data_IF_327526373572
#
_entry.id   IF_327526373572
#
_cell.length_a   1.000
_cell.length_b   1.000
_cell.length_c   1.000
_cell.angle_alpha   90.00
_cell.angle_beta   90.00
_cell.angle_gamma   90.00
#
_symmetry.space_group_name_H-M   'P 1'
#
loop_
_entity.id
_entity.type
_entity.pdbx_description
1 polymer ?
#
# COMPACT_ATOMS: atom_id res chain seq x y z
N UNK A 1 -15.99 20.57 -30.18
CA UNK A 1 -16.57 19.62 -29.33
C UNK A 1 -15.44 18.99 -29.15
N UNK A 2 -15.10 18.68 -27.74
CA UNK A 2 -13.78 17.88 -27.39
C UNK A 2 -13.48 16.52 -27.80
N UNK A 3 -12.49 16.36 -28.45
CA UNK A 3 -12.75 14.77 -29.46
C UNK A 3 -11.33 14.46 -29.28
N UNK A 4 -11.44 12.85 -28.39
CA UNK A 4 -10.06 12.12 -28.26
C UNK A 4 -10.74 11.20 -27.44
N UNK A 5 -10.07 9.88 -26.95
CA UNK A 5 -10.31 8.68 -25.97
C UNK A 5 -9.92 8.98 -24.30
N UNK A 6 -9.27 10.11 -24.19
CA UNK A 6 -9.26 10.97 -23.08
C UNK A 6 -9.07 12.06 -22.68
N UNK A 7 -10.17 12.75 -21.86
CA UNK A 7 -10.33 14.51 -21.72
C UNK A 7 -9.06 14.51 -20.51
N UNK A 8 -8.72 15.70 -20.50
CA UNK A 8 -8.09 16.19 -19.52
C UNK A 8 -8.13 17.13 -19.32
N UNK A 9 -8.94 17.37 -17.89
CA UNK A 9 -9.17 18.84 -17.24
C UNK A 9 -8.39 18.87 -16.41
N UNK A 10 -7.97 20.90 -16.27
CA UNK A 10 -6.87 21.02 -14.82
C UNK A 10 -7.62 22.10 -14.09
N UNK A 11 -8.47 21.55 -12.91
CA UNK A 11 -9.48 22.14 -12.63
C UNK A 11 -8.62 23.41 -11.02
N UNK A 12 -7.36 22.49 -10.68
CA UNK A 12 -6.79 23.64 -9.86
C UNK A 12 -4.85 23.37 -10.13
N UNK A 13 -4.11 23.65 -9.69
CA UNK A 13 -3.13 23.84 -9.42
C UNK A 13 -2.57 22.01 -8.57
N UNK A 14 -1.69 21.48 -9.18
CA UNK A 14 -1.46 20.21 -8.58
C UNK A 14 -2.77 19.01 -9.01
N UNK A 15 -3.95 19.78 -9.31
CA UNK A 15 -4.77 18.69 -9.93
C UNK A 15 -5.13 18.62 -11.29
N UNK A 16 -5.54 17.19 -11.96
CA UNK A 16 -6.24 16.71 -12.82
C UNK A 16 -6.98 15.55 -12.77
N UNK A 17 -8.08 16.45 -13.50
CA UNK A 17 -8.87 15.08 -13.75
C UNK A 17 -8.99 14.74 -15.27
N UNK A 18 -9.02 13.20 -15.25
CA UNK A 18 -8.93 12.57 -16.41
C UNK A 18 -10.06 11.49 -16.88
N UNK A 19 -10.89 12.25 -17.60
CA UNK A 19 -12.13 11.18 -18.03
C UNK A 19 -11.98 10.69 -19.33
N UNK A 20 -12.45 9.48 -18.99
CA UNK A 20 -12.40 8.24 -20.08
C UNK A 20 -13.46 8.15 -20.89
N UNK A 21 -13.15 8.45 -22.52
CA UNK A 21 -14.52 9.10 -23.28
C UNK A 21 -14.69 8.04 -23.98
N UNK A 22 -14.79 6.94 -23.63
CA UNK A 22 -14.92 5.59 -24.90
C UNK A 22 -16.19 4.60 -24.36
N UNK A 23 -17.39 4.45 -24.56
CA UNK A 23 -18.39 3.67 -24.30
C UNK A 23 -18.29 2.05 -25.29
N UNK A 24 -18.11 1.21 -25.18
CA UNK A 24 -18.91 0.55 -23.93
C UNK A 24 -18.33 -0.04 -22.81
N UNK A 25 -16.95 0.34 -22.85
CA UNK A 25 -15.87 -0.31 -21.61
C UNK A 25 -14.69 0.72 -22.04
N UNK A 26 -14.45 1.25 -20.41
CA UNK A 26 -13.46 1.70 -20.16
C UNK A 26 -12.12 0.83 -20.08
N UNK A 27 -11.51 0.38 -21.49
CA UNK A 27 -10.95 -0.47 -21.39
C UNK A 27 -9.62 0.21 -21.84
N UNK A 28 -8.75 0.84 -20.90
CA UNK A 28 -7.48 1.10 -21.04
C UNK A 28 -6.35 0.58 -22.32
N UNK A 29 -6.80 1.41 -23.33
CA UNK A 29 -6.16 1.09 -24.18
C UNK A 29 -4.63 1.09 -24.65
N UNK A 30 -3.88 -0.05 -25.57
CA UNK A 30 -2.60 0.28 -24.95
C UNK A 30 -1.99 1.69 -25.66
N UNK A 31 -2.84 2.51 -26.33
CA UNK A 31 -2.10 3.86 -26.59
C UNK A 31 -2.87 4.76 -25.35
N UNK A 32 -4.02 4.52 -24.86
CA UNK A 32 -3.94 5.52 -23.30
C UNK A 32 -2.89 5.17 -22.37
N UNK A 33 -2.80 3.43 -22.80
CA UNK A 33 -1.29 3.42 -21.26
C UNK A 33 -0.49 4.11 -21.70
N UNK A 34 0.31 4.06 -22.84
CA UNK A 34 1.46 5.16 -23.10
C UNK A 34 1.10 6.57 -23.06
N UNK A 35 -0.04 6.83 -23.50
CA UNK A 35 -0.21 8.24 -23.00
C UNK A 35 -0.19 8.87 -21.34
N UNK A 36 -0.54 7.78 -20.88
CA UNK A 36 -0.52 7.46 -19.25
C UNK A 36 0.99 8.07 -18.32
N UNK A 37 1.69 7.12 -19.12
CA UNK A 37 2.77 6.87 -18.96
C UNK A 37 3.79 7.93 -19.06
N UNK A 38 3.79 8.53 -20.22
CA UNK A 38 4.61 10.10 -20.88
C UNK A 38 4.08 11.05 -20.12
N UNK A 39 2.75 11.12 -19.57
CA UNK A 39 2.35 11.58 -18.59
C UNK A 39 2.89 12.10 -17.02
N UNK A 40 2.92 11.43 -16.38
CA UNK A 40 3.22 10.21 -15.52
C UNK A 40 4.28 10.21 -15.24
N UNK A 41 6.00 10.68 -14.99
CA UNK A 41 7.10 10.57 -14.45
C UNK A 41 7.07 9.86 -12.99
N UNK A 42 8.05 9.13 -12.66
CA UNK A 42 8.26 8.56 -11.24
C UNK A 42 8.25 9.84 -10.35
N UNK A 43 8.81 11.03 -10.35
CA UNK A 43 8.62 11.93 -9.46
C UNK A 43 7.09 12.23 -9.53
N UNK A 44 6.46 12.67 -10.64
CA UNK A 44 4.81 12.90 -10.62
C UNK A 44 4.09 12.19 -9.51
N UNK A 45 4.34 10.53 -10.06
CA UNK A 45 3.67 9.28 -9.66
C UNK A 45 3.74 9.79 -8.08
N UNK A 46 4.88 9.99 -7.28
CA UNK A 46 5.38 10.04 -6.05
C UNK A 46 4.77 11.32 -5.46
N UNK A 47 4.66 12.51 -6.24
CA UNK A 47 4.13 13.55 -5.48
C UNK A 47 2.60 13.27 -5.33
N UNK A 48 2.19 12.46 -6.54
CA UNK A 48 0.22 12.51 -6.45
C UNK A 48 0.09 11.39 -5.34
N UNK A 49 0.97 10.64 -5.02
CA UNK A 49 0.78 9.62 -3.80
C UNK A 49 0.37 7.70 -4.55
N UNK A 50 0.69 8.10 -5.99
CA UNK A 50 0.71 6.66 -6.86
C UNK A 50 1.57 5.30 -6.58
N UNK A 51 2.48 5.91 -6.05
CA UNK A 51 3.71 5.32 -5.59
C UNK A 51 4.28 5.91 -3.90
N UNK A 52 4.76 4.81 -3.22
CA UNK A 52 5.09 5.36 -2.13
C UNK A 52 6.61 6.15 -2.24
N UNK A 53 7.41 5.95 -2.65
CA UNK A 53 8.57 6.14 -2.43
C UNK A 53 9.54 5.75 -4.17
N UNK A 54 10.25 7.01 -4.61
CA UNK A 54 11.15 6.94 -5.63
C UNK A 54 12.81 7.10 -5.53
N UNK A 55 13.68 5.96 -6.06
CA UNK A 55 14.43 5.61 -5.77
C UNK A 55 15.62 5.75 -7.14
N UNK A 56 17.08 5.98 -7.24
CA UNK A 56 17.53 5.61 -8.19
C UNK A 56 17.13 3.91 -8.88
N UNK A 57 17.05 3.58 -9.90
CA UNK A 57 17.45 2.49 -10.95
C UNK A 57 18.13 1.44 -10.71
N UNK A 58 19.61 1.41 -9.97
CA UNK A 58 20.28 0.12 -9.42
C UNK A 58 19.81 -0.21 -8.29
N UNK A 59 18.65 0.98 -7.17
CA UNK A 59 18.34 0.43 -6.13
C UNK A 59 16.70 0.28 -5.73
N UNK A 60 16.34 0.33 -7.07
CA UNK A 60 14.95 -0.25 -6.99
C UNK A 60 14.74 -1.71 -6.52
N UNK A 61 14.96 -2.61 -6.92
CA UNK A 61 15.10 -3.75 -6.50
C UNK A 61 15.68 -4.18 -4.98
N UNK A 62 16.61 -3.41 -4.65
CA UNK A 62 17.28 -3.78 -2.99
C UNK A 62 16.62 -3.18 -2.43
N UNK A 63 15.71 -1.52 -2.66
CA UNK A 63 14.71 -0.95 -1.89
C UNK A 63 13.38 -1.82 -1.55
N UNK A 64 12.97 -2.57 -2.99
CA UNK A 64 11.54 -3.10 -2.83
C UNK A 64 11.69 -4.12 -1.93
N UNK A 65 12.94 -4.96 -1.48
CA UNK A 65 13.25 -6.13 -0.91
C UNK A 65 13.57 -6.05 0.79
N UNK A 66 13.94 -4.45 0.76
CA UNK A 66 14.18 -3.88 1.90
C UNK A 66 12.41 -4.17 2.75
N UNK A 67 11.68 -3.38 1.93
CA UNK A 67 10.35 -3.18 2.35
C UNK A 67 9.46 -4.02 3.15
N UNK A 68 9.38 -5.05 1.24
CA UNK A 68 9.37 -6.60 1.89
C UNK A 68 9.92 -7.44 3.14
N UNK A 69 11.22 -7.01 3.66
CA UNK A 69 11.41 -7.90 4.51
C UNK A 69 10.91 -7.28 6.31
N UNK A 70 11.33 -5.66 6.04
CA UNK A 70 10.00 -5.32 6.96
C UNK A 70 8.46 -5.51 7.42
N UNK A 71 8.07 -6.11 6.38
CA UNK A 71 6.45 -6.26 6.31
C UNK A 71 6.76 -7.86 6.83
N UNK A 72 7.84 -8.72 6.26
CA UNK A 72 7.52 -10.25 6.56
C UNK A 72 8.02 -10.54 7.91
N UNK A 73 8.77 -9.89 8.56
CA UNK A 73 9.08 -9.26 9.98
C UNK A 73 8.09 -9.12 10.92
N UNK A 74 7.15 -8.50 10.75
CA UNK A 74 5.89 -8.61 11.22
C UNK A 74 4.57 -9.93 11.62
N UNK A 75 3.72 -9.95 12.78
CA UNK A 75 2.74 -10.84 12.56
C UNK A 75 2.16 -11.39 11.74
N UNK A 76 1.93 -12.21 10.57
CA UNK A 76 1.20 -12.74 9.77
C UNK A 76 -0.38 -11.97 9.72
N UNK A 77 -0.83 -12.71 10.92
CA UNK A 77 -2.13 -12.34 11.21
C UNK A 77 -2.65 -10.77 11.30
N UNK A 78 -2.04 -10.05 12.48
CA UNK A 78 -2.12 -9.07 12.40
C UNK A 78 -1.67 -7.77 11.02
N UNK A 79 -1.11 -8.34 10.11
CA UNK A 79 -0.50 -7.65 8.70
C UNK A 79 -2.08 -8.21 7.75
N UNK A 80 -2.27 -9.54 8.42
CA UNK A 80 -3.72 -9.36 7.20
C UNK A 80 -4.81 -9.09 7.53
N UNK A 81 -4.87 -8.86 9.28
CA UNK A 81 -6.06 -8.06 10.10
C UNK A 81 -5.93 -6.51 9.44
N UNK A 82 -4.93 -6.02 9.80
CA UNK A 82 -5.05 -4.17 9.19
C UNK A 82 -4.99 -4.36 7.89
N UNK A 83 -4.95 -5.05 7.11
CA UNK A 83 -4.76 -5.14 5.23
C UNK A 83 -6.59 -4.89 5.06
N UNK A 84 -7.16 -6.08 5.72
CA UNK A 84 -8.46 -6.39 5.76
C UNK A 84 -9.20 -5.05 6.47
N UNK A 85 -8.83 -4.87 7.50
CA UNK A 85 -9.96 -3.98 8.28
C UNK A 85 -9.79 -2.47 7.66
N UNK A 86 -8.46 -1.86 6.59
CA UNK A 86 -8.49 -0.47 6.15
C UNK A 86 -9.23 -0.83 4.70
N UNK A 87 -8.94 -2.16 3.95
CA UNK A 87 -10.18 -2.38 2.74
C UNK A 87 -11.33 -2.38 2.99
N UNK A 88 -12.31 -2.85 3.79
CA UNK A 88 -12.85 -2.88 4.36
C UNK A 88 -13.71 -1.59 4.75
N UNK A 89 -13.19 -0.63 5.62
CA UNK A 89 -13.42 0.76 5.72
C UNK A 89 -13.84 1.58 5.24
N UNK A 90 -12.68 1.60 3.73
CA UNK A 90 -13.12 2.11 2.32
C UNK A 90 -14.53 2.21 2.02
N UNK A 91 -15.00 0.79 1.97
CA UNK A 91 -16.18 0.23 1.49
C UNK A 91 -17.93 0.22 2.67
N UNK A 92 -17.47 0.37 3.71
CA UNK A 92 -18.46 0.78 4.71
C UNK A 92 -18.58 1.95 5.44
N UNK A 93 -19.57 2.09 6.34
CA UNK A 93 -20.18 3.08 6.98
C UNK A 93 -19.09 3.35 8.72
N UNK A 94 -18.81 4.35 9.00
CA UNK A 94 -17.59 4.52 9.99
C UNK A 94 -17.67 3.95 11.21
N UNK A 95 -19.37 3.55 11.53
CA UNK A 95 -19.50 2.71 12.87
C UNK A 95 -19.54 1.50 12.60
N UNK A 96 -19.48 0.28 11.19
CA UNK A 96 -18.85 -0.85 10.58
C UNK A 96 -17.94 -0.89 10.74
N UNK A 97 -16.83 0.04 10.24
CA UNK A 97 -15.58 -0.21 10.60
C UNK A 97 -14.66 -0.26 11.94
N UNK A 98 -15.34 0.51 12.39
CA UNK A 98 -14.99 0.39 13.85
C UNK A 98 -15.41 -0.53 14.41
N UNK A 99 -16.28 -1.38 14.74
CA UNK A 99 -16.94 -2.77 14.39
C UNK A 99 -15.81 -3.40 14.33
N UNK A 100 -15.88 -3.48 12.95
CA UNK A 100 -15.02 -4.78 12.29
C UNK A 100 -13.26 -4.10 12.92
N UNK A 101 -12.91 -3.21 13.33
CA UNK A 101 -11.51 -3.37 13.58
C UNK A 101 -11.72 -3.61 15.08
N UNK A 102 -12.74 -3.40 15.92
CA UNK A 102 -12.58 -4.06 17.40
C UNK A 102 -12.45 -5.36 17.41
N UNK A 103 -13.38 -6.00 16.24
CA UNK A 103 -13.56 -7.55 16.37
C UNK A 103 -12.27 -8.01 15.99
N UNK A 104 -11.39 -7.60 14.98
CA UNK A 104 -10.00 -7.98 14.65
C UNK A 104 -9.14 -8.08 15.33
N UNK A 105 -9.21 -6.58 16.36
CA UNK A 105 -7.97 -6.73 17.52
C UNK A 105 -8.21 -7.34 18.37
N UNK A 106 -9.57 -7.77 18.85
CA UNK A 106 -9.86 -8.88 19.96
C UNK A 106 -9.26 -9.91 19.77
N UNK A 107 -9.34 -10.33 18.76
CA UNK A 107 -8.65 -11.34 18.21
C UNK A 107 -7.35 -11.37 17.95
N UNK A 108 -6.92 -10.42 17.90
CA UNK A 108 -5.22 -10.39 17.48
C UNK A 108 -4.84 -9.98 18.92
N UNK A 109 -5.52 -9.86 20.22
CA UNK A 109 -5.03 -9.78 21.73
C UNK A 109 -4.82 -10.73 22.37
N UNK A 110 -5.58 -12.00 21.63
CA UNK A 110 -5.36 -13.49 22.00
C UNK A 110 -4.05 -14.29 21.72
N UNK A 111 -3.81 -13.57 20.21
CA UNK A 111 -2.37 -14.75 19.75
C UNK A 111 -1.32 -14.43 20.43
N UNK A 112 -0.47 -15.79 20.13
CA UNK A 112 1.09 -15.99 21.04
C UNK A 112 1.65 -14.51 20.36
N UNK A 113 1.75 -14.19 19.09
CA UNK A 113 2.65 -12.93 18.78
C UNK A 113 2.45 -11.63 19.13
N UNK A 114 0.94 -11.44 19.52
CA UNK A 114 0.87 -10.59 20.38
C UNK A 114 1.62 -10.63 21.80
N UNK A 115 1.82 -11.34 22.91
CA UNK A 115 2.04 -11.83 23.85
C UNK A 115 4.02 -11.58 23.61
N UNK A 116 4.29 -12.58 22.24
CA UNK A 116 5.85 -12.07 22.32
C UNK A 116 5.93 -10.74 22.14
N UNK A 117 5.21 -10.06 21.67
CA UNK A 117 5.27 -8.54 21.00
C UNK A 117 5.33 -7.52 22.55
N UNK A 118 3.72 -7.73 23.24
CA UNK A 118 4.16 -6.79 24.69
C UNK A 118 5.47 -7.57 25.14
N UNK A 119 5.91 -8.96 25.50
CA UNK A 119 7.20 -9.29 26.13
C UNK A 119 8.41 -8.65 25.61
N UNK A 120 8.62 -8.76 24.57
CA UNK A 120 9.95 -8.37 23.99
C UNK A 120 9.82 -7.10 23.84
N UNK A 121 8.94 -6.54 24.04
CA UNK A 121 8.83 -4.73 24.13
C UNK A 121 9.43 -4.50 25.44
N UNK A 122 8.71 -5.07 26.63
CA UNK A 122 9.16 -5.33 28.21
C UNK A 122 10.45 -5.45 28.55
N UNK A 123 11.26 -6.52 27.43
CA UNK A 123 12.41 -7.28 27.84
C UNK A 123 13.78 -6.27 26.67
N UNK A 124 13.20 -5.03 25.68
CA UNK A 124 14.15 -4.35 25.12
C UNK A 124 14.70 -5.30 24.18
N UNK A 125 13.77 -6.21 23.66
CA UNK A 125 14.68 -7.01 22.56
C UNK A 125 14.10 -6.79 21.18
N UNK A 126 14.63 -7.98 20.25
CA UNK A 126 13.45 -8.09 18.90
C UNK A 126 12.47 -8.90 19.34
N UNK A 127 11.46 -8.50 19.07
CA UNK A 127 10.17 -10.06 19.02
C UNK A 127 10.97 -10.98 17.90
N UNK A 128 10.41 -12.56 18.14
CA UNK A 128 10.22 -13.50 17.45
C UNK A 128 9.00 -13.55 17.31
N UNK A 129 8.33 -13.92 16.34
CA UNK A 129 7.29 -14.17 15.79
C UNK A 129 7.29 -15.09 14.62
N UNK A 130 5.99 -15.85 15.11
CA UNK A 130 6.05 -17.24 14.70
C UNK A 130 5.93 -17.20 12.92
N UNK A 131 6.70 -18.32 11.94
CA UNK A 131 6.92 -18.33 10.44
C UNK A 131 7.31 -16.63 10.16
N UNK A 132 8.03 -15.87 10.67
CA UNK A 132 8.81 -14.96 10.07
C UNK A 132 10.04 -15.50 9.53
N UNK A 133 10.38 -15.25 8.14
CA UNK A 133 11.25 -15.51 7.76
C UNK A 133 12.64 -14.91 8.60
N UNK A 134 13.51 -16.01 8.49
CA UNK A 134 15.03 -15.81 9.17
C UNK A 134 15.75 -14.70 7.45
N UNK A 135 15.42 -13.58 7.36
CA UNK A 135 16.20 -12.98 6.40
C UNK A 135 17.74 -13.02 6.34
N UNK A 136 18.25 -13.46 6.76
CA UNK A 136 19.66 -13.21 6.52
C UNK A 136 20.66 -12.35 6.19
N UNK A 137 19.55 -10.79 5.85
CA UNK A 137 20.38 -9.93 5.40
C UNK A 137 20.69 -8.81 6.15
N UNK A 138 21.91 -8.13 6.57
CA UNK A 138 22.78 -7.15 7.37
C UNK A 138 22.34 -6.14 6.27
N UNK A 139 20.86 -5.34 6.44
CA UNK A 139 20.49 -3.99 5.88
C UNK A 139 20.51 -2.94 6.56
N UNK A 140 22.07 -2.31 6.47
CA UNK A 140 22.55 -0.72 6.56
C UNK A 140 21.23 -0.09 7.15
N UNK A 141 21.11 0.33 8.61
CA UNK A 141 20.51 0.92 8.80
C UNK A 141 20.91 2.36 8.16
#
# INVERSE_FOLDING_TARGET
>A
MADGPVLVERPGEGVAKLTLNNPPLNLVTLEMTERLIEAIDAREAERLGLVNEVVADEEALPRALDVARSISRQPKEAVAAIKRGVRESLRSGRGDSVRLTLELSDHLFRTEDCAEGIRAFLEKREPRFEGAPDTGYEGKV
#
